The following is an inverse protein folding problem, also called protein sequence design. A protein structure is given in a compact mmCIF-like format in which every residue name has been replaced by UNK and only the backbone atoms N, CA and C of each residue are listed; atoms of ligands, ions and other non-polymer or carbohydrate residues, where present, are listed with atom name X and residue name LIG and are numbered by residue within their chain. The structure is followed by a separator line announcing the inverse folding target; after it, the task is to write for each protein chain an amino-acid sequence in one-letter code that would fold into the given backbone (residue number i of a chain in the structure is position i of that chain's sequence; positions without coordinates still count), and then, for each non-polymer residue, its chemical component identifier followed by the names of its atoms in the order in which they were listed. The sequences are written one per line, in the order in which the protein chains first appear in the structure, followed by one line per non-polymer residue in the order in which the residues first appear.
data_IF_009769597998
#
_entry.id   IF_009769597998
#
_cell.length_a   1.000
_cell.length_b   1.000
_cell.length_c   1.000
_cell.angle_alpha   90.00
_cell.angle_beta   90.00
_cell.angle_gamma   90.00
#
_symmetry.space_group_name_H-M   'P 1'
#
loop_
_entity.id
_entity.type
_entity.pdbx_description
1 polymer ?
#
# COMPACT_ATOMS: atom_id res chain seq x y z
N UNK A 1 -16.10 -7.70 7.46
CA UNK A 1 -16.92 -6.99 6.74
C UNK A 1 -16.62 -6.60 5.47
N UNK A 2 -16.89 -5.76 4.82
CA UNK A 2 -16.12 -4.76 4.02
C UNK A 2 -15.43 -3.49 4.75
N UNK A 3 -14.43 -3.31 4.37
CA UNK A 3 -13.53 -1.63 5.42
C UNK A 3 -13.08 -2.20 6.68
N UNK A 4 -13.45 -3.84 7.06
CA UNK A 4 -12.60 -4.59 8.81
C UNK A 4 -11.44 -4.02 8.89
N UNK A 5 -10.67 -4.52 7.55
CA UNK A 5 -9.05 -4.17 7.31
C UNK A 5 -8.52 -3.10 7.42
N UNK A 6 -9.09 -1.95 6.45
CA UNK A 6 -9.06 -0.60 6.43
C UNK A 6 -9.40 -0.12 7.95
N UNK A 7 -9.93 -0.40 8.62
CA UNK A 7 -10.57 1.13 9.58
C UNK A 7 -9.09 -0.49 10.81
N UNK A 8 -8.97 -1.10 11.26
CA UNK A 8 -8.07 -2.10 11.96
C UNK A 8 -6.54 -1.98 11.88
N UNK A 9 -6.09 -1.57 10.68
CA UNK A 9 -5.09 -0.94 10.25
C UNK A 9 -4.88 0.34 10.31
N UNK A 10 -5.93 1.35 9.83
CA UNK A 10 -5.62 2.46 10.02
C UNK A 10 -5.87 3.21 11.32
N UNK A 11 -6.41 2.84 12.16
CA UNK A 11 -6.76 2.68 14.11
C UNK A 11 -5.24 2.51 14.55
N UNK A 12 -4.79 1.53 13.98
CA UNK A 12 -3.07 0.40 14.58
C UNK A 12 -2.19 2.01 13.55
N UNK A 13 -2.23 1.89 12.75
CA UNK A 13 -0.96 2.63 11.88
C UNK A 13 -0.97 4.36 12.63
N UNK A 14 -2.46 4.79 13.01
CA UNK A 14 -1.94 6.04 14.11
C UNK A 14 -1.66 5.72 14.70
N UNK A 15 -1.70 4.82 16.05
CA UNK A 15 -1.30 4.70 17.23
C UNK A 15 0.27 4.32 16.78
N UNK A 16 0.86 4.19 16.12
CA UNK A 16 2.24 3.90 16.00
C UNK A 16 2.86 5.14 15.40
N UNK A 17 2.13 5.79 14.30
CA UNK A 17 2.87 7.07 13.92
C UNK A 17 2.49 7.67 15.31
N UNK A 18 1.85 8.17 15.74
CA UNK A 18 1.90 9.28 16.76
C UNK A 18 2.74 8.64 18.37
N UNK A 19 2.92 7.69 18.69
CA UNK A 19 3.44 7.29 19.88
C UNK A 19 5.13 7.12 19.56
N UNK A 20 5.26 6.34 18.50
CA UNK A 20 6.40 5.70 18.10
C UNK A 20 7.55 6.90 17.35
N UNK A 21 6.98 7.20 16.39
CA UNK A 21 7.67 8.37 15.39
C UNK A 21 8.27 9.62 16.25
N UNK A 22 10.11 9.54 16.40
CA UNK A 22 10.79 10.64 16.85
C UNK A 22 10.73 12.57 16.63
N UNK A 23 10.52 12.02 15.06
CA UNK A 23 10.40 13.70 14.43
C UNK A 23 8.99 13.87 14.53
N UNK A 24 8.64 15.38 15.12
CA UNK A 24 7.68 16.08 15.29
C UNK A 24 7.08 16.13 14.34
N UNK A 25 7.71 16.84 12.65
CA UNK A 25 7.07 17.19 11.80
C UNK A 25 6.88 16.05 10.90
N UNK A 26 7.37 14.55 10.74
CA UNK A 26 6.20 13.94 9.83
C UNK A 26 5.54 13.33 10.62
N UNK A 27 5.32 12.80 12.26
CA UNK A 27 4.41 12.36 12.98
C UNK A 27 3.39 13.53 12.36
N UNK A 28 3.18 14.72 13.07
CA UNK A 28 2.29 15.59 12.71
C UNK A 28 1.70 15.10 11.31
N UNK A 29 2.33 14.82 10.36
CA UNK A 29 1.68 14.96 8.95
C UNK A 29 1.34 13.73 8.72
N UNK A 30 2.07 12.80 8.91
CA UNK A 30 1.37 11.26 8.53
C UNK A 30 0.36 10.87 9.52
N UNK A 31 0.15 11.52 11.11
CA UNK A 31 -1.18 11.11 11.34
C UNK A 31 -2.27 11.82 11.10
N UNK A 32 -1.99 13.34 10.79
CA UNK A 32 -2.91 13.79 9.82
C UNK A 32 -3.58 13.25 8.87
N UNK A 33 -2.87 12.47 7.88
CA UNK A 33 -2.83 12.35 6.54
C UNK A 33 -3.82 10.89 6.81
N UNK A 34 -3.52 10.12 7.46
CA UNK A 34 -4.15 8.78 8.37
C UNK A 34 -5.75 9.19 9.07
N UNK A 35 -5.83 10.31 9.73
CA UNK A 35 -6.88 10.89 10.39
C UNK A 35 -7.96 11.10 9.09
N UNK A 36 -7.39 12.17 8.52
CA UNK A 36 -7.91 12.62 7.27
C UNK A 36 -8.59 11.27 6.13
N UNK A 37 -7.77 10.60 5.62
CA UNK A 37 -8.19 9.18 5.20
C UNK A 37 -9.56 8.15 6.06
N UNK A 38 -9.57 8.27 7.29
CA UNK A 38 -10.30 7.49 8.18
C UNK A 38 -11.77 8.27 8.24
N UNK A 39 -11.49 9.80 8.15
CA UNK A 39 -12.79 10.80 8.28
C UNK A 39 -13.18 10.86 6.94
N UNK A 40 -12.71 10.80 5.60
CA UNK A 40 -13.27 10.97 4.50
C UNK A 40 -13.54 9.52 3.80
N UNK A 41 -13.45 8.65 4.66
CA UNK A 41 -13.58 7.14 4.07
C UNK A 41 -15.17 6.94 3.25
N UNK A 42 -16.15 7.64 4.16
CA UNK A 42 -17.49 7.66 4.00
C UNK A 42 -18.31 8.81 3.02
N UNK A 43 -17.28 9.78 2.58
CA UNK A 43 -17.45 10.60 1.74
C UNK A 43 -17.26 10.06 0.43
N UNK A 44 -18.48 9.93 -0.86
CA UNK A 44 -18.03 10.12 -2.01
C UNK A 44 -18.70 11.21 -2.43
N UNK A 45 -17.80 11.90 -3.76
CA UNK A 45 -18.20 12.95 -5.04
C UNK A 45 -18.27 11.79 -6.15
N UNK A 46 -19.34 12.49 -6.87
CA UNK A 46 -19.55 12.35 -8.42
C UNK A 46 -18.86 13.16 -9.42
N UNK A 47 -17.92 12.59 -10.05
CA UNK A 47 -17.57 13.10 -10.97
C UNK A 47 -17.07 12.63 -12.55
N UNK A 48 -17.49 13.27 -13.99
CA UNK A 48 -17.06 12.78 -15.31
C UNK A 48 -18.26 11.20 -14.98
N UNK A 49 -19.11 11.02 -14.67
CA UNK A 49 -19.95 9.83 -13.88
C UNK A 49 -19.06 8.80 -13.49
N UNK A 50 -18.05 9.18 -12.78
CA UNK A 50 -17.22 7.64 -11.65
C UNK A 50 -17.71 8.46 -10.69
N UNK A 51 -17.90 7.54 -9.55
CA UNK A 51 -18.00 8.32 -7.97
C UNK A 51 -16.92 8.14 -7.13
N UNK A 52 -16.06 9.42 -6.61
CA UNK A 52 -14.68 8.87 -6.04
C UNK A 52 -14.62 8.94 -4.73
N UNK A 53 -14.30 8.26 -3.80
CA UNK A 53 -14.30 8.33 -2.69
C UNK A 53 -13.27 9.19 -2.34
N UNK A 54 -13.38 9.91 -0.81
CA UNK A 54 -13.01 11.10 -0.72
C UNK A 54 -11.35 10.77 -0.10
N UNK A 55 -11.06 9.82 0.80
CA UNK A 55 -10.16 8.90 1.28
C UNK A 55 -9.19 8.68 0.11
N UNK A 56 -9.73 8.39 -1.15
CA UNK A 56 -9.31 7.83 -2.67
C UNK A 56 -8.18 9.27 -2.78
N UNK A 57 -8.66 10.52 -2.93
CA UNK A 57 -8.11 11.57 -3.63
C UNK A 57 -7.10 11.93 -2.38
N UNK A 58 -7.06 12.11 -0.90
CA UNK A 58 -6.44 12.25 -0.34
C UNK A 58 -5.08 11.59 -0.61
N UNK A 59 -5.15 9.86 -0.25
CA UNK A 59 -4.38 9.11 -0.42
C UNK A 59 -2.84 9.40 -2.28
N UNK A 60 -4.01 9.58 -3.05
CA UNK A 60 -3.62 9.95 -4.30
C UNK A 60 -2.58 10.79 -4.05
N UNK A 61 -3.12 12.21 -3.51
CA UNK A 61 -2.39 13.67 -2.88
C UNK A 61 -1.11 13.14 -2.16
N UNK A 62 -1.24 12.70 -0.91
CA UNK A 62 -0.53 12.33 -0.53
C UNK A 62 0.61 11.77 -0.81
N UNK A 63 0.62 10.11 -1.95
CA UNK A 63 1.27 9.74 -2.27
C UNK A 63 2.29 10.12 -3.37
N UNK A 64 1.37 11.08 -4.47
CA UNK A 64 2.24 11.90 -5.37
C UNK A 64 2.77 13.16 -4.67
N UNK A 65 2.83 13.71 -3.29
CA UNK A 65 3.53 14.72 -2.97
C UNK A 65 4.91 13.14 -2.47
N UNK A 66 4.93 12.48 -1.79
CA UNK A 66 5.91 11.93 -1.15
C UNK A 66 6.76 10.95 -2.70
N UNK A 67 5.79 11.34 -3.33
CA UNK A 67 7.14 10.20 -4.86
C UNK A 67 7.60 11.20 -5.16
N UNK A 68 7.33 12.35 -5.50
CA UNK A 68 7.87 13.76 -6.52
C UNK A 68 9.15 13.65 -5.53
N UNK A 69 9.07 13.87 -4.19
CA UNK A 69 10.33 14.18 -2.96
C UNK A 69 11.18 12.67 -3.16
N UNK A 70 11.17 11.57 -3.98
CA UNK A 70 11.77 10.10 -3.85
C UNK A 70 12.52 10.72 -5.10
N UNK A 71 11.67 10.98 -6.70
CA UNK A 71 12.03 10.90 -7.99
C UNK A 71 13.47 11.59 -8.28
N UNK A 72 14.63 10.99 -8.17
CA UNK A 72 15.66 11.29 -8.45
C UNK A 72 15.87 10.79 -9.90
N UNK A 73 17.40 11.32 -10.44
CA UNK A 73 17.72 10.82 -11.76
C UNK A 73 17.39 9.32 -12.35
N UNK A 74 16.52 8.96 -12.13
CA UNK A 74 16.20 7.17 -12.35
C UNK A 74 14.75 7.00 -12.47
N UNK A 75 14.18 8.19 -12.98
CA UNK A 75 12.84 8.37 -13.38
C UNK A 75 12.14 7.50 -14.28
N UNK A 76 12.37 6.88 -14.85
CA UNK A 76 12.41 5.83 -15.79
C UNK A 76 12.29 4.41 -15.63
N UNK A 77 13.09 3.97 -14.87
CA UNK A 77 13.30 2.68 -13.44
C UNK A 77 12.28 2.66 -13.03
N UNK A 78 12.12 3.86 -12.07
CA UNK A 78 10.73 3.99 -10.63
C UNK A 78 9.59 3.86 -11.79
N UNK A 79 9.30 4.27 -12.87
CA UNK A 79 8.16 4.40 -13.42
C UNK A 79 7.83 3.29 -14.22
N UNK A 80 8.70 2.31 -14.69
CA UNK A 80 8.16 0.57 -15.27
C UNK A 80 8.59 -0.14 -13.76
N UNK A 81 8.99 -0.29 -13.12
CA UNK A 81 8.57 -0.30 -11.86
C UNK A 81 7.40 -0.27 -10.46
N UNK A 82 6.85 1.03 -11.17
CA UNK A 82 5.14 1.23 -10.37
C UNK A 82 3.99 0.71 -11.14
N UNK A 83 4.61 0.73 -12.79
CA UNK A 83 3.72 -0.07 -14.01
C UNK A 83 3.15 -1.54 -13.86
N UNK A 84 4.74 -2.52 -13.43
CA UNK A 84 4.72 -3.78 -12.95
C UNK A 84 3.85 -4.02 -12.36
N UNK A 85 3.74 -2.95 -10.51
CA UNK A 85 2.68 -3.50 -9.61
C UNK A 85 1.24 -3.06 -10.20
N UNK A 86 1.49 -1.79 -10.85
CA UNK A 86 -0.20 -1.82 -11.23
C UNK A 86 -0.65 -2.61 -12.36
N UNK A 87 0.24 -2.90 -13.39
CA UNK A 87 -0.15 -4.56 -14.12
C UNK A 87 -0.37 -5.49 -13.60
N UNK A 88 0.16 -5.77 -12.56
CA UNK A 88 -0.20 -7.07 -11.26
C UNK A 88 -1.58 -6.86 -10.71
N UNK A 89 -1.82 -5.78 -10.58
CA UNK A 89 -3.04 -5.40 -9.35
C UNK A 89 -4.61 -5.59 -10.78
N UNK A 90 -3.81 -4.72 -12.02
CA UNK A 90 -5.02 -5.34 -13.60
C UNK A 90 -5.69 -6.72 -13.78
N UNK A 91 -4.20 -7.05 -14.22
CA UNK A 91 -4.37 -8.85 -14.33
C UNK A 91 -4.85 -9.50 -13.30
N UNK A 92 -4.58 -9.74 -12.06
CA UNK A 92 -5.15 -10.21 -11.02
C UNK A 92 -7.00 -10.02 -11.23
N UNK A 93 -7.11 -8.59 -11.12
CA UNK A 93 -8.47 -8.24 -11.24
C UNK A 93 -9.84 -8.51 -12.13
N UNK A 94 -8.83 -9.13 -13.66
CA UNK A 94 -9.41 -9.24 -14.56
C UNK A 94 -9.49 -10.95 -14.68
N UNK A 95 -8.07 -11.53 -13.94
CA UNK A 95 -8.03 -12.86 -13.87
C UNK A 95 -9.54 -13.56 -13.23
N UNK A 96 -9.46 -12.77 -11.66
CA UNK A 96 -11.03 -12.92 -11.09
C UNK A 96 -12.26 -12.94 -11.74
N UNK A 97 -11.80 -11.95 -12.52
CA UNK A 97 -13.67 -12.25 -13.26
C UNK A 97 -14.03 -13.71 -14.28
N UNK A 98 -12.27 -14.15 -14.82
CA UNK A 98 -12.65 -14.90 -16.17
C UNK A 98 -12.45 -16.57 -15.00
N UNK A 99 -12.15 -16.84 -14.10
CA UNK A 99 -11.65 -18.14 -13.91
C UNK A 99 -12.05 -17.55 -11.96
N UNK A 100 -13.24 -17.76 -11.00
CA UNK A 100 -13.03 -17.58 -10.11
C UNK A 100 -12.92 -18.79 -8.92
N UNK A 101 -12.59 -20.02 -9.41
CA UNK A 101 -12.25 -21.35 -8.98
C UNK A 101 -11.10 -21.51 -8.29
N UNK A 102 -10.06 -20.29 -8.72
CA UNK A 102 -8.65 -20.54 -8.25
C UNK A 102 -8.56 -19.46 -7.28
N UNK A 103 -9.64 -18.72 -6.64
CA UNK A 103 -10.24 -17.71 -5.67
C UNK A 103 -10.12 -19.10 -4.06
N UNK A 104 -8.70 -19.42 -3.76
CA UNK A 104 -9.15 -19.88 -2.90
C UNK A 104 -9.15 -19.63 -1.42
N UNK A 105 -8.70 -17.87 -1.17
CA UNK A 105 -8.30 -17.29 0.26
C UNK A 105 -9.63 -16.13 -0.30
N UNK A 106 -9.57 -14.94 0.69
CA UNK A 106 -9.93 -14.14 0.28
C UNK A 106 -9.67 -13.36 -0.43
N UNK A 107 -10.22 -12.32 -1.79
CA UNK A 107 -9.38 -11.89 -2.61
C UNK A 107 -8.54 -10.71 -2.46
N UNK A 108 -8.75 -9.96 -1.58
CA UNK A 108 -7.95 -8.93 -0.88
C UNK A 108 -6.40 -9.41 -0.41
N UNK A 109 -6.68 -10.25 0.44
CA UNK A 109 -5.69 -10.95 0.89
C UNK A 109 -4.84 -11.54 -0.12
N UNK A 110 -5.46 -12.45 -0.88
CA UNK A 110 -4.37 -12.63 -2.31
C UNK A 110 -3.89 -11.95 -2.90
N UNK A 111 -5.02 -10.45 -3.16
CA UNK A 111 -3.77 -9.66 -3.78
C UNK A 111 -3.08 -8.68 -3.67
N UNK A 112 -3.19 -8.41 -2.18
CA UNK A 112 -2.81 -7.72 -1.39
C UNK A 112 -1.11 -8.95 -1.05
N UNK A 113 -0.91 -10.10 -0.79
CA UNK A 113 0.17 -10.97 -0.75
C UNK A 113 0.58 -10.77 -2.02
N UNK A 114 0.20 -10.70 -2.94
CA UNK A 114 0.41 -11.18 -4.49
C UNK A 114 1.50 -9.53 -4.54
N UNK A 115 1.05 -8.66 -4.22
CA UNK A 115 1.59 -7.47 -4.61
C UNK A 115 2.57 -6.77 -3.64
N UNK A 116 2.76 -7.10 -2.22
CA UNK A 116 3.60 -7.28 -1.43
C UNK A 116 5.09 -8.25 -2.17
N UNK A 117 4.80 -9.84 -2.25
CA UNK A 117 5.65 -10.23 -3.28
C UNK A 117 6.31 -9.71 -4.25
N UNK A 118 5.82 -9.13 -5.55
CA UNK A 118 6.11 -8.26 -6.22
C UNK A 118 6.83 -6.73 -6.23
N UNK A 119 6.84 -6.05 -5.01
CA UNK A 119 7.01 -4.66 -4.24
C UNK A 119 8.19 -5.20 -3.86
N UNK A 120 8.66 -6.75 -3.20
CA UNK A 120 9.68 -6.72 -2.31
C UNK A 120 10.77 -6.80 -3.46
N UNK A 121 10.66 -7.66 -4.48
CA UNK A 121 11.25 -8.20 -5.55
C UNK A 121 11.53 -6.70 -6.43
N UNK A 122 10.79 -5.83 -6.89
CA UNK A 122 11.03 -4.79 -7.45
C UNK A 122 12.18 -3.93 -6.70
N UNK A 123 11.60 -3.13 -6.03
CA UNK A 123 12.29 -1.99 -5.09
C UNK A 123 13.05 -2.90 -4.21
N UNK A 124 14.26 -2.50 -4.43
CA UNK A 124 15.40 -3.05 -3.51
C UNK A 124 15.61 -1.64 -2.21
N UNK A 125 15.06 -0.17 -2.40
CA UNK A 125 15.47 0.59 -1.54
C UNK A 125 14.20 1.00 -0.64
N UNK A 126 14.57 0.02 1.21
CA UNK A 126 13.36 -0.12 1.94
C UNK A 126 12.33 1.10 2.33
N UNK A 127 13.04 2.45 1.93
CA UNK A 127 12.40 3.62 2.39
C UNK A 127 11.88 4.18 1.11
N UNK A 128 11.94 3.90 0.39
CA UNK A 128 10.65 4.20 -1.15
C UNK A 128 9.86 3.24 -1.42
N UNK A 129 9.98 2.13 -0.85
CA UNK A 129 8.48 0.79 -1.08
C UNK A 129 7.17 1.07 -0.77
N UNK A 130 7.33 1.59 0.20
CA UNK A 130 5.80 2.06 1.12
C UNK A 130 5.06 3.39 -0.46
N UNK A 131 5.92 4.14 -0.80
CA UNK A 131 5.07 5.00 -1.60
C UNK A 131 5.28 4.56 -3.06
N UNK A 132 6.31 3.29 -3.76
CA UNK A 132 5.99 2.70 -4.75
C UNK A 132 4.63 2.14 -4.73
N UNK A 133 4.71 1.27 -3.52
CA UNK A 133 3.71 0.09 -3.62
C UNK A 133 2.26 1.18 -3.90
N UNK A 134 1.99 2.11 -2.73
CA UNK A 134 0.81 2.59 -2.88
C UNK A 134 0.91 3.32 -4.38
N UNK A 135 1.68 3.97 -5.03
CA UNK A 135 1.76 4.23 -6.37
C UNK A 135 1.33 3.68 -6.94
N UNK A 136 1.56 1.91 -7.25
CA UNK A 136 1.05 1.02 -8.21
C UNK A 136 -0.46 0.59 -7.87
N UNK A 137 -0.77 0.74 -6.51
CA UNK A 137 -2.04 0.30 -6.63
C UNK A 137 -3.03 1.21 -6.86
N UNK A 138 -2.83 2.56 -6.47
CA UNK A 138 -3.71 3.36 -7.04
C UNK A 138 -3.71 3.61 -8.89
N UNK A 139 -2.74 3.38 -9.44
CA UNK A 139 -2.49 3.64 -10.76
C UNK A 139 -3.10 2.26 -11.41
N UNK A 140 -3.52 1.07 -10.82
CA UNK A 140 -3.75 -0.14 -11.07
C UNK A 140 -5.55 0.07 -10.93
N UNK A 141 -5.66 0.69 -9.49
CA UNK A 141 -6.86 0.72 -9.36
C UNK A 141 -8.15 1.68 -10.05
N UNK A 142 -7.03 2.69 -10.62
CA UNK A 142 -7.83 3.76 -11.98
C UNK A 142 -8.04 3.01 -13.02
N UNK A 143 -6.64 2.41 -13.66
CA UNK A 143 -6.87 1.46 -14.91
C UNK A 143 -7.78 0.34 -14.45
N UNK A 144 -8.14 -0.29 -13.92
CA UNK A 144 -9.17 -1.58 -13.31
C UNK A 144 -10.69 -1.20 -13.93
N UNK A 145 -11.03 0.42 -13.46
CA UNK A 145 -11.78 0.82 -13.16
C UNK A 145 -12.32 1.52 -14.44
N UNK A 146 -11.55 1.63 -15.15
CA UNK A 146 -11.41 2.48 -16.41
C UNK A 146 -11.52 1.02 -17.33
N UNK A 147 -11.48 -0.09 -17.34
CA UNK A 147 -11.50 -0.96 -18.34
C UNK A 147 -12.89 -1.57 -17.58
N UNK A 148 -13.52 -1.66 -16.12
CA UNK A 148 -14.45 -2.48 -16.14
C UNK A 148 -15.56 -1.34 -16.21
N UNK A 149 -15.83 -0.28 -16.03
CA UNK A 149 -16.80 0.73 -16.86
C UNK A 149 -17.60 -0.08 -18.15
N UNK A 150 -16.41 -0.16 -18.84
CA UNK A 150 -16.59 -0.25 -20.49
C UNK A 150 -17.65 -1.58 -20.71
N UNK A 151 -17.80 -2.66 -19.19
CA UNK A 151 -17.76 -3.63 -19.80
C UNK A 151 -18.90 -4.28 -18.75
N UNK A 152 -19.11 -3.26 -17.65
CA UNK A 152 -20.17 -4.07 -16.54
C UNK A 152 -20.77 -2.15 -15.93
N UNK A 153 -20.21 -1.36 -16.54
CA UNK A 153 -20.36 -0.36 -16.21
C UNK A 153 -20.82 0.27 -14.44
N UNK A 154 -19.25 -0.36 -14.11
CA UNK A 154 -18.72 -0.11 -12.26
C UNK A 154 -18.45 1.01 -12.46
N UNK A 155 -18.77 2.18 -11.55
CA UNK A 155 -17.68 3.49 -11.95
C UNK A 155 -17.06 4.00 -10.12
N UNK A 156 -17.42 3.25 -9.28
CA UNK A 156 -17.19 3.45 -7.45
C UNK A 156 -15.64 3.74 -7.79
N UNK A 157 -14.98 4.32 -7.14
CA UNK A 157 -13.23 4.23 -7.67
C UNK A 157 -13.21 4.53 -6.15
N UNK A 158 -11.94 3.77 -4.96
CA UNK A 158 -11.48 3.70 -3.68
C UNK A 158 -12.74 3.12 -2.98
N UNK A 159 -13.33 1.88 -3.38
CA UNK A 159 -14.39 1.46 -2.89
C UNK A 159 -13.99 0.49 -1.30
N UNK A 160 -14.02 0.48 -0.42
CA UNK A 160 -13.74 -0.73 0.54
C UNK A 160 -12.95 -2.35 0.49
N UNK A 161 -13.53 -2.38 -0.55
CA UNK A 161 -12.22 -3.70 -1.07
C UNK A 161 -11.40 -3.40 -1.62
N UNK A 162 -11.07 -1.98 -2.04
CA UNK A 162 -9.69 -1.22 -2.46
C UNK A 162 -9.16 -1.55 -0.85
N UNK A 163 -9.58 -0.32 -0.57
CA UNK A 163 -8.98 -0.14 1.11
C UNK A 163 -8.64 -1.30 1.74
N UNK A 164 -9.19 -2.35 2.05
CA UNK A 164 -8.79 -3.68 2.44
C UNK A 164 -7.56 -4.22 1.23
N UNK A 165 -7.05 -3.96 0.41
CA UNK A 165 -5.97 -4.35 -0.09
C UNK A 165 -5.13 -3.97 0.29
N UNK A 166 -4.90 -2.22 0.39
CA UNK A 166 -4.27 -1.08 0.84
C UNK A 166 -3.41 -1.29 2.25
N UNK A 167 -4.66 -1.86 2.97
CA UNK A 167 -4.43 -2.29 4.56
C UNK A 167 -4.04 -3.61 4.35
N UNK A 168 -4.14 -4.91 3.84
CA UNK A 168 -3.12 -6.11 4.03
C UNK A 168 -1.70 -5.47 3.17
N UNK A 169 -1.88 -4.69 2.47
CA UNK A 169 -0.47 -4.91 1.25
C UNK A 169 0.54 -3.67 2.45
N UNK A 170 0.39 -2.75 2.80
CA UNK A 170 0.78 -1.66 4.16
C UNK A 170 1.44 -2.90 5.26
N UNK A 171 0.31 -3.50 6.23
CA UNK A 171 0.37 -4.29 7.00
C UNK A 171 1.61 -5.35 6.87
N UNK A 172 1.43 -6.06 5.50
CA UNK A 172 2.43 -7.01 5.46
C UNK A 172 3.73 -6.36 4.78
N UNK A 173 3.98 -5.50 4.04
CA UNK A 173 5.08 -4.67 4.07
C UNK A 173 5.78 -4.20 4.99
N UNK A 174 5.03 -3.73 6.31
CA UNK A 174 5.40 -3.12 7.61
C UNK A 174 5.88 -4.57 8.41
N UNK A 175 5.31 -5.66 8.22
CA UNK A 175 5.62 -6.39 9.16
C UNK A 175 7.01 -7.24 8.75
N UNK A 176 6.97 -7.20 7.14
CA UNK A 176 8.57 -7.68 6.46
C UNK A 176 9.66 -7.02 6.77
N UNK A 177 9.60 -5.43 6.84
CA UNK A 177 10.77 -4.72 7.18
C UNK A 177 10.78 -4.68 8.78
N UNK A 178 10.22 -4.86 9.30
CA UNK A 178 10.34 -5.74 10.97
C UNK A 178 10.88 -6.66 11.26
N UNK A 179 10.49 -7.88 10.66
CA UNK A 179 11.53 -9.08 9.87
C UNK A 179 12.52 -8.64 10.09
N UNK A 180 13.09 -7.94 8.82
CA UNK A 180 14.17 -7.57 8.77
C UNK A 180 15.10 -6.86 9.51
N UNK A 181 14.87 -6.12 10.24
CA UNK A 181 15.04 -5.64 11.04
C UNK A 181 15.31 -5.86 12.37
N UNK A 182 14.85 -7.21 12.84
CA UNK A 182 15.02 -8.03 14.10
C UNK A 182 15.88 -8.75 13.65
N UNK A 183 16.31 -9.55 12.55
CA UNK A 183 17.21 -10.15 11.80
C UNK A 183 18.74 -9.70 12.06
N UNK A 184 18.55 -8.19 11.45
CA UNK A 184 20.08 -7.50 11.78
C UNK A 184 20.14 -7.28 13.26
N UNK A 185 19.16 -7.26 14.04
CA UNK A 185 19.75 -6.84 15.11
C UNK A 185 20.23 -8.16 16.14
N UNK A 186 19.36 -9.40 15.69
CA UNK A 186 19.93 -10.73 16.37
C UNK A 186 21.36 -10.62 16.38
N UNK A 187 21.50 -11.08 14.35
CA UNK A 187 22.96 -11.09 14.50
C UNK A 187 24.17 -10.29 14.87
N UNK A 188 23.52 -8.46 15.02
CA UNK A 188 24.59 -8.17 15.89
C UNK A 188 24.63 -8.58 17.40
N UNK A 189 23.30 -8.80 17.70
CA UNK A 189 23.73 -9.47 19.10
C UNK A 189 24.16 -10.59 19.62
N UNK A 190 24.33 -11.37 18.56
CA UNK A 190 25.04 -12.67 18.67
C UNK A 190 26.38 -12.30 18.48
N UNK A 191 27.13 -11.47 17.32
CA UNK A 191 28.34 -11.56 17.43
C UNK A 191 29.10 -10.52 18.26
N UNK A 192 28.19 -9.24 18.85
CA UNK A 192 29.00 -9.20 20.24
C UNK A 192 29.24 -10.07 21.45
N UNK A 193 27.92 -10.94 21.44
CA UNK A 193 28.14 -12.01 22.40
C UNK A 193 29.37 -13.01 22.02
N UNK A 194 29.61 -13.14 21.15
CA UNK A 194 30.84 -14.35 20.41
C UNK A 194 32.15 -13.32 20.61
N UNK A 195 32.21 -11.98 19.78
CA UNK A 195 33.36 -11.33 21.02
C UNK A 195 33.95 -10.81 22.28
N UNK A 196 32.92 -10.99 22.91
CA UNK A 196 33.10 -10.89 24.38
C UNK A 196 33.58 -12.57 25.17
N UNK A 197 32.85 -13.34 24.85
CA UNK A 197 33.97 -14.67 25.26
C UNK A 197 34.94 -15.25 24.78
N UNK A 198 35.34 -14.37 23.86
CA UNK A 198 36.82 -14.92 23.30
C UNK A 198 38.48 -13.83 23.34
N UNK A 199 37.87 -12.62 24.48
CA UNK A 199 38.65 -11.81 24.83
C UNK A 199 38.75 -12.21 26.74
#
# INVERSE_FOLDING_TARGET
MEGQYFYFVGWLSWVIVTFFFSDRKRRFQLSCIVLLVLSTSTIYASFLGFSWNGAFLILVVATFVYLVGTLKKRLLTHYFSISTVSLAYVCFSIFEIFDPVWVIFPRHWMLGFILLYICLIVFKKKNERYVYLLAGIIQGEIITIVLFRKIFSYSVIGDYFFWDIVAVSIAGLSLWLFFEQLTIYLDTFIQKHVKEKQG
#
